data_IF_078641846532
#
_entry.id   IF_078641846532
#
_cell.length_a   1.000
_cell.length_b   1.000
_cell.length_c   1.000
_cell.angle_alpha   90.00
_cell.angle_beta   90.00
_cell.angle_gamma   90.00
#
_symmetry.space_group_name_H-M   'P 1'
#
loop_
_entity.id
_entity.type
_entity.pdbx_description
1 polymer ?
#
# COMPACT_ATOMS: atom_id res chain seq x y z
N UNK A 1 -14.49 -14.48 -3.28
CA UNK A 1 -13.00 -15.06 -3.73
C UNK A 1 -13.06 -16.25 -2.91
N UNK A 2 -13.67 -16.93 -1.52
CA UNK A 2 -14.15 -18.15 -1.32
C UNK A 2 -15.34 -18.77 -2.40
N UNK A 3 -15.46 -19.34 -2.63
CA UNK A 3 -16.83 -19.64 -3.16
C UNK A 3 -17.17 -20.91 -2.47
N UNK A 4 -16.24 -21.82 -2.49
CA UNK A 4 -17.06 -23.19 -2.20
C UNK A 4 -15.96 -23.44 -0.40
N UNK A 5 -16.77 -23.26 0.44
CA UNK A 5 -16.65 -23.46 2.24
C UNK A 5 -16.01 -25.32 2.49
N UNK A 6 -14.93 -25.16 2.99
CA UNK A 6 -14.98 -26.28 3.03
C UNK A 6 -13.65 -27.15 2.29
N UNK A 7 -13.52 -26.40 1.20
CA UNK A 7 -12.64 -27.20 -0.21
C UNK A 7 -11.36 -26.20 -0.44
N UNK A 8 -10.45 -26.71 0.08
CA UNK A 8 -9.20 -25.80 -0.45
C UNK A 8 -9.40 -24.31 -0.63
N UNK A 9 -10.00 -24.03 0.41
CA UNK A 9 -10.17 -22.32 0.71
C UNK A 9 -8.98 -21.02 0.21
N UNK A 10 -7.58 -21.44 0.52
CA UNK A 10 -6.50 -21.12 0.56
C UNK A 10 -6.16 -21.16 -0.98
N UNK A 11 -6.10 -22.14 -1.77
CA UNK A 11 -6.02 -22.07 -3.42
C UNK A 11 -7.29 -21.15 -4.26
N UNK A 12 -8.35 -21.32 -3.27
CA UNK A 12 -9.73 -20.35 -4.29
C UNK A 12 -9.15 -18.60 -3.68
N UNK A 13 -8.72 -18.57 -3.00
CA UNK A 13 -8.15 -16.94 -2.52
C UNK A 13 -6.71 -16.78 -3.31
N UNK A 14 -5.93 -17.65 -3.78
CA UNK A 14 -4.69 -17.41 -4.19
C UNK A 14 -4.97 -17.16 -5.61
N UNK A 15 -5.67 -18.32 -6.52
CA UNK A 15 -6.14 -18.11 -8.05
C UNK A 15 -6.87 -16.69 -8.28
N UNK A 16 -8.05 -16.21 -7.16
CA UNK A 16 -8.56 -14.86 -7.40
C UNK A 16 -7.44 -14.20 -6.87
N UNK A 17 -6.49 -14.20 -6.30
CA UNK A 17 -5.78 -12.82 -6.12
C UNK A 17 -4.94 -12.38 -7.23
N UNK A 18 -4.58 -13.85 -8.21
CA UNK A 18 -3.62 -13.69 -9.13
C UNK A 18 -4.43 -13.30 -10.09
N UNK A 19 -5.59 -13.65 -10.70
CA UNK A 19 -6.37 -13.40 -11.60
C UNK A 19 -6.82 -11.69 -11.50
N UNK A 20 -6.78 -11.02 -10.38
CA UNK A 20 -7.03 -9.92 -9.99
C UNK A 20 -5.60 -9.09 -10.30
N UNK A 21 -4.51 -9.47 -10.12
CA UNK A 21 -3.26 -8.81 -9.65
C UNK A 21 -2.99 -9.00 -11.69
N UNK A 22 -3.41 -10.13 -12.70
CA UNK A 22 -3.18 -9.80 -13.55
C UNK A 22 -3.72 -8.90 -14.38
N UNK A 23 -4.99 -8.44 -13.97
CA UNK A 23 -5.87 -7.49 -14.69
C UNK A 23 -5.55 -6.20 -14.20
N UNK A 24 -5.10 -5.93 -13.03
CA UNK A 24 -4.61 -4.50 -12.51
C UNK A 24 -3.18 -4.76 -13.60
N UNK A 25 -2.44 -5.01 -14.00
CA UNK A 25 -1.08 -5.30 -14.66
C UNK A 25 -1.33 -5.04 -15.94
N UNK A 26 -2.64 -5.45 -16.46
CA UNK A 26 -2.98 -5.32 -17.78
C UNK A 26 -3.66 -3.62 -17.69
N UNK A 27 -4.45 -2.82 -16.63
CA UNK A 27 -4.89 -1.71 -16.61
C UNK A 27 -3.52 -0.57 -16.91
N UNK A 28 -2.64 -1.06 -16.03
CA UNK A 28 -1.27 -0.28 -15.58
C UNK A 28 -0.93 -0.24 -16.81
N UNK A 29 -0.55 -1.03 -17.71
CA UNK A 29 -0.41 -0.85 -19.03
C UNK A 29 -1.26 0.00 -19.60
N UNK A 30 -1.86 0.00 -19.86
CA UNK A 30 -3.10 0.67 -20.72
C UNK A 30 -2.55 2.30 -20.50
N UNK A 31 -2.60 2.95 -18.80
CA UNK A 31 -2.45 4.01 -18.87
C UNK A 31 -1.11 4.33 -18.79
N UNK A 32 -0.17 3.56 -19.38
CA UNK A 32 1.34 3.80 -19.34
C UNK A 32 2.22 4.05 -18.08
N UNK A 33 1.37 3.43 -16.94
CA UNK A 33 2.49 2.93 -15.75
C UNK A 33 3.98 2.48 -15.96
N UNK A 34 4.73 3.46 -15.24
CA UNK A 34 6.00 2.96 -15.51
C UNK A 34 6.41 1.70 -14.66
N UNK A 35 5.58 1.40 -13.68
CA UNK A 35 5.56 -0.08 -12.96
C UNK A 35 4.28 -0.98 -12.72
N UNK A 36 4.29 -2.48 -12.61
CA UNK A 36 3.23 -3.12 -12.88
C UNK A 36 2.60 -2.64 -11.45
N UNK A 37 0.60 -2.26 -11.95
CA UNK A 37 0.11 -2.19 -11.13
C UNK A 37 -0.63 -3.76 -10.34
N UNK A 38 -0.58 -3.66 -9.21
CA UNK A 38 -0.97 -4.78 -7.91
C UNK A 38 -1.40 -4.25 -7.06
N UNK A 39 -2.28 -5.05 -6.32
CA UNK A 39 -3.21 -4.62 -5.52
C UNK A 39 -2.42 -4.33 -3.84
N UNK A 40 -0.75 -4.52 -3.85
CA UNK A 40 -0.16 -4.35 -3.18
C UNK A 40 0.32 -3.09 -3.47
N UNK A 41 0.94 -2.71 -5.01
CA UNK A 41 0.85 -1.16 -5.09
C UNK A 41 0.06 -0.26 -5.07
N UNK A 42 -1.22 -0.59 -5.02
CA UNK A 42 -2.58 0.26 -4.86
C UNK A 42 -2.86 0.55 -3.13
N UNK A 43 -2.34 -0.71 -2.39
CA UNK A 43 -2.63 -0.28 -1.16
C UNK A 43 -1.40 0.61 -0.65
N UNK A 44 -0.04 0.47 -1.13
CA UNK A 44 1.10 1.43 -0.68
C UNK A 44 0.89 2.66 -1.12
N UNK A 45 0.29 3.00 -2.34
CA UNK A 45 -0.29 4.59 -2.89
C UNK A 45 -1.36 4.62 -1.76
N UNK A 46 -2.13 4.21 -1.47
CA UNK A 46 -3.32 4.92 -0.86
C UNK A 46 -3.10 5.14 0.48
N UNK A 47 -1.90 4.65 1.27
CA UNK A 47 -1.77 4.90 2.69
C UNK A 47 -1.07 6.05 2.33
N UNK A 48 -0.16 6.20 1.34
CA UNK A 48 0.94 7.16 1.02
C UNK A 48 0.73 8.75 0.90
N UNK A 49 -0.55 8.68 0.05
CA UNK A 49 -1.65 9.59 -0.44
C UNK A 49 -2.75 10.14 0.84
N UNK A 50 -3.40 9.19 1.97
CA UNK A 50 -3.75 9.63 3.40
C UNK A 50 -2.75 9.95 4.05
N UNK A 51 -1.65 9.27 4.17
CA UNK A 51 -0.45 10.27 4.77
C UNK A 51 -0.52 11.81 4.55
N UNK A 52 0.17 12.23 3.21
CA UNK A 52 -0.27 13.84 2.74
C UNK A 52 -1.01 14.38 2.83
N UNK A 53 -2.33 13.80 2.63
CA UNK A 53 -3.82 14.70 3.53
C UNK A 53 -3.82 14.57 4.72
N UNK A 54 -2.86 14.33 5.43
CA UNK A 54 -2.66 14.42 6.88
C UNK A 54 -3.80 13.57 7.53
N UNK A 55 -4.42 12.13 6.95
CA UNK A 55 -5.09 11.69 7.94
C UNK A 55 -4.55 10.82 8.95
N UNK A 56 -5.10 10.93 9.94
CA UNK A 56 -4.97 10.31 11.35
C UNK A 56 -3.60 9.32 11.43
N UNK A 57 -2.97 8.87 12.04
CA UNK A 57 -2.16 7.21 11.71
C UNK A 57 -3.28 6.44 12.17
N UNK A 58 -3.76 6.65 13.44
CA UNK A 58 -5.20 5.29 13.83
C UNK A 58 -6.10 5.37 12.91
N UNK A 59 -6.48 6.00 12.07
CA UNK A 59 -7.33 6.00 10.70
C UNK A 59 -7.05 5.07 9.58
N UNK A 60 -5.48 5.74 9.76
CA UNK A 60 -4.78 4.91 7.93
C UNK A 60 -4.24 3.56 8.71
N UNK A 61 -4.28 3.27 10.30
CA UNK A 61 -3.59 2.14 10.24
C UNK A 61 -5.05 1.01 10.30
N UNK A 62 -6.25 1.52 11.04
CA UNK A 62 -7.46 0.45 10.55
C UNK A 62 -7.65 0.56 9.39
N UNK A 63 -7.82 1.47 8.52
CA UNK A 63 -8.15 1.00 7.41
C UNK A 63 -6.88 -0.20 6.57
N UNK A 64 -6.40 -0.02 7.05
CA UNK A 64 -4.83 -1.18 6.59
C UNK A 64 -5.24 -2.71 7.12
N UNK A 65 -5.32 -2.25 8.35
CA UNK A 65 -6.10 -3.82 9.08
C UNK A 65 -4.82 -3.74 10.01
N UNK A 66 -4.30 -3.17 10.39
CA UNK A 66 -2.97 -3.22 11.28
C UNK A 66 -3.31 -3.11 12.41
N UNK A 67 -2.91 -4.35 13.12
CA UNK A 67 -3.25 -4.48 14.64
C UNK A 67 -2.78 -3.63 15.60
N UNK A 68 -2.03 -2.68 15.31
CA UNK A 68 -1.16 -1.74 16.13
C UNK A 68 -0.58 -0.54 14.98
N UNK A 69 -0.89 0.79 15.61
CA UNK A 69 -0.44 1.88 14.90
C UNK A 69 1.07 1.66 15.06
N UNK A 70 2.28 0.80 15.64
CA UNK A 70 3.30 0.49 15.32
C UNK A 70 3.62 0.42 14.61
N UNK A 71 2.83 -0.95 13.97
CA UNK A 71 3.00 -1.63 12.26
C UNK A 71 2.99 -0.86 11.32
N UNK A 72 1.94 0.47 11.46
CA UNK A 72 1.36 0.93 10.69
C UNK A 72 2.98 2.39 10.50
N UNK A 73 2.94 2.53 11.47
CA UNK A 73 4.61 3.61 11.81
C UNK A 73 5.84 2.82 10.72
N UNK A 74 6.08 1.80 10.77
CA UNK A 74 6.93 1.24 10.24
C UNK A 74 6.49 1.40 8.83
N UNK A 75 4.82 0.90 8.52
CA UNK A 75 5.25 0.86 7.28
C UNK A 75 5.01 2.03 6.28
N UNK A 76 4.95 3.23 7.12
CA UNK A 76 4.38 4.46 6.64
C UNK A 76 6.19 5.14 6.27
N UNK A 77 6.96 4.83 7.00
CA UNK A 77 8.09 5.11 7.26
C UNK A 77 9.23 4.55 5.92
N UNK A 78 8.85 3.39 5.33
CA UNK A 78 9.43 2.41 4.86
C UNK A 78 8.42 3.16 3.56
N UNK A 79 7.52 3.99 2.97
CA UNK A 79 6.92 4.31 2.18
C UNK A 79 6.99 5.57 1.57
N UNK A 80 8.05 6.42 2.30
CA UNK A 80 7.90 7.93 1.86
C UNK A 80 9.64 8.44 3.12
N UNK A 81 10.60 8.06 2.23
CA UNK A 81 11.92 8.52 2.59
C UNK A 81 11.97 9.78 2.32
N UNK A 82 11.68 10.46 0.89
CA UNK A 82 11.50 11.60 0.31
C UNK A 82 11.26 12.90 1.64
N UNK A 83 10.10 12.28 2.83
CA UNK A 83 10.17 13.39 3.68
C UNK A 83 10.87 13.64 4.69
N UNK A 84 11.33 12.22 5.28
CA UNK A 84 12.62 12.10 5.70
C UNK A 84 14.29 13.44 5.31
N UNK A 85 14.20 13.05 3.89
CA UNK A 85 14.93 13.74 2.90
C UNK A 85 14.92 15.26 3.20
N UNK A 86 14.10 15.84 2.99
CA UNK A 86 13.26 17.55 2.85
C UNK A 86 13.29 17.81 4.76
N UNK A 87 13.09 17.00 5.18
CA UNK A 87 13.07 17.59 6.69
C UNK A 87 14.83 17.38 7.48
N UNK A 88 15.68 16.55 7.09
CA UNK A 88 17.04 16.79 7.10
C UNK A 88 17.21 18.01 6.01
N UNK A 89 16.84 18.15 4.39
CA UNK A 89 17.69 19.30 3.87
C UNK A 89 17.23 20.54 4.91
N UNK A 90 16.03 20.66 5.39
CA UNK A 90 15.77 21.97 6.45
C UNK A 90 16.54 22.12 7.21
N UNK A 91 17.06 21.15 8.33
CA UNK A 91 17.99 21.29 9.48
C UNK A 91 19.19 21.60 9.08
N UNK A 92 20.05 21.13 8.14
CA UNK A 92 20.96 21.21 7.12
C UNK A 92 21.55 22.63 6.51
N UNK A 93 20.31 23.43 6.07
CA UNK A 93 19.82 24.64 5.64
C UNK A 93 19.86 25.61 6.92
N UNK A 94 19.79 24.86 7.65
CA UNK A 94 19.41 26.23 9.34
C UNK A 94 20.72 26.25 9.61
N UNK A 95 21.76 25.95 9.30
CA UNK A 95 23.09 25.78 10.08
C UNK A 95 24.05 26.66 8.79
#
# INVERSE_FOLDING_TARGET
IIQNNGVDEWHQYQNEAHRINRNLKYIGKQIGLGIPLTTYVARHAWASIAQSKNVSLPVISEALGHDSEQTTRIYLASLDTSIVDKANSLILMSI
#
